data_IF_176043629721
#
_entry.id   IF_176043629721
#
_cell.length_a   1.000
_cell.length_b   1.000
_cell.length_c   1.000
_cell.angle_alpha   90.00
_cell.angle_beta   90.00
_cell.angle_gamma   90.00
#
_symmetry.space_group_name_H-M   'P 1'
#
loop_
_entity.id
_entity.type
_entity.pdbx_description
1 polymer ?
#
# COMPACT_ATOMS: atom_id res chain seq x y z
N UNK A 1 -7.25 22.52 -23.90
CA UNK A 1 -6.96 21.82 -22.57
C UNK A 1 -7.84 20.47 -22.76
N UNK A 2 -7.08 19.31 -23.22
CA UNK A 2 -7.31 18.35 -23.25
C UNK A 2 -7.04 17.72 -22.37
N UNK A 3 -8.03 17.35 -21.56
CA UNK A 3 -7.96 16.32 -20.50
C UNK A 3 -8.25 14.87 -21.18
N UNK A 4 -7.14 14.24 -21.17
CA UNK A 4 -7.20 12.64 -21.15
C UNK A 4 -7.58 12.10 -19.74
N UNK A 5 -9.11 11.57 -20.02
CA UNK A 5 -9.37 10.62 -18.77
C UNK A 5 -8.32 9.34 -18.80
N UNK A 6 -8.37 9.55 -17.66
CA UNK A 6 -6.80 8.08 -17.30
C UNK A 6 -7.38 7.13 -16.90
N UNK A 7 -7.80 6.46 -18.06
CA UNK A 7 -8.52 5.26 -18.58
C UNK A 7 -7.96 3.74 -17.62
N UNK A 8 -7.19 4.24 -17.25
CA UNK A 8 -6.06 2.84 -16.04
C UNK A 8 -6.49 2.84 -14.93
N UNK A 9 -7.24 1.52 -14.66
CA UNK A 9 -7.68 0.83 -13.18
C UNK A 9 -6.00 1.28 -12.54
N UNK A 10 -6.72 2.24 -11.54
CA UNK A 10 -5.43 2.29 -10.60
C UNK A 10 -5.82 1.39 -9.02
N UNK A 11 -4.69 0.97 -8.84
CA UNK A 11 -5.63 -0.65 -7.68
C UNK A 11 -3.90 -0.03 -6.58
N UNK A 12 -3.87 -0.33 -5.29
CA UNK A 12 -3.51 0.07 -4.36
C UNK A 12 -2.42 -1.36 -3.88
N UNK A 13 -1.17 -1.39 -3.68
CA UNK A 13 -0.34 -2.21 -2.87
C UNK A 13 -0.30 -2.14 -1.85
N UNK A 14 -1.33 -2.46 -0.86
CA UNK A 14 -0.42 -2.31 0.52
C UNK A 14 0.59 -3.29 1.39
N UNK A 15 1.42 -2.91 2.23
CA UNK A 15 2.35 -3.68 2.30
C UNK A 15 2.56 -3.00 4.11
N UNK A 16 2.57 -3.76 4.83
CA UNK A 16 3.26 -4.04 6.33
C UNK A 16 4.40 -5.01 6.55
N UNK A 17 4.57 -4.20 8.07
CA UNK A 17 5.64 -5.24 8.78
C UNK A 17 5.63 -5.07 10.46
N UNK A 18 5.99 -5.72 11.07
CA UNK A 18 5.62 -5.72 12.34
C UNK A 18 7.85 -6.35 12.84
N UNK A 19 7.80 -6.00 11.96
CA UNK A 19 9.59 -6.47 12.17
C UNK A 19 10.90 -5.63 10.50
N UNK A 20 11.75 -6.72 10.51
CA UNK A 20 12.38 -6.67 9.38
C UNK A 20 12.04 -6.84 8.01
N UNK A 21 11.37 -7.49 7.96
CA UNK A 21 10.31 -7.96 6.53
C UNK A 21 9.79 -7.75 5.96
N UNK A 22 8.98 -6.86 4.77
CA UNK A 22 7.90 -6.26 4.46
C UNK A 22 6.99 -6.83 3.72
N UNK A 23 5.63 -7.35 4.28
CA UNK A 23 4.90 -8.34 3.81
C UNK A 23 3.88 -7.26 2.77
N UNK A 24 3.07 -7.98 2.07
CA UNK A 24 2.00 -7.77 1.09
C UNK A 24 1.28 -8.04 1.61
N UNK A 25 -0.50 -7.49 1.33
CA UNK A 25 -1.24 -8.19 1.78
C UNK A 25 -2.58 -6.41 0.50
N UNK A 26 -3.71 -7.44 0.67
CA UNK A 26 -4.74 -6.93 -0.03
C UNK A 26 -5.75 -6.64 0.94
N UNK A 27 -5.96 -7.08 2.24
CA UNK A 27 -6.59 -6.67 3.20
C UNK A 27 -7.00 -5.22 3.40
N UNK A 28 -8.03 -4.88 3.54
CA UNK A 28 -8.28 -2.94 3.94
C UNK A 28 -7.89 -2.96 5.08
N UNK A 29 -8.68 -4.42 6.13
CA UNK A 29 -8.94 -4.19 7.60
C UNK A 29 -7.74 -4.95 7.86
N UNK A 30 -7.24 -4.52 9.62
CA UNK A 30 -6.22 -5.54 10.27
C UNK A 30 -6.72 -5.67 11.55
N UNK A 31 -7.38 -7.41 11.53
CA UNK A 31 -7.95 -7.65 12.87
C UNK A 31 -7.06 -8.48 13.78
N UNK A 32 -7.16 -8.12 15.07
CA UNK A 32 -6.62 -9.17 16.31
C UNK A 32 -4.97 -9.08 16.33
N UNK A 33 -4.65 -7.73 16.14
CA UNK A 33 -3.60 -7.15 15.71
C UNK A 33 -2.87 -7.48 17.52
N UNK A 34 -1.51 -7.78 17.44
CA UNK A 34 -0.46 -8.31 18.51
C UNK A 34 -0.20 -7.54 19.73
N UNK A 35 -1.30 -6.86 20.90
CA UNK A 35 -0.37 -5.96 21.61
C UNK A 35 1.23 -5.76 21.83
N UNK A 36 1.12 -4.36 22.37
CA UNK A 36 3.08 -3.85 22.26
C UNK A 36 3.87 -3.88 21.18
N UNK A 37 2.95 -4.30 19.90
CA UNK A 37 3.47 -4.76 18.53
C UNK A 37 3.51 -3.08 18.07
N UNK A 38 4.31 -2.91 17.04
CA UNK A 38 4.83 -1.73 16.24
C UNK A 38 4.43 -2.36 15.17
N UNK A 39 3.26 -1.74 14.38
CA UNK A 39 2.75 -2.14 12.55
C UNK A 39 3.19 -1.34 11.98
N UNK A 40 4.23 -1.20 11.10
CA UNK A 40 4.69 -0.11 9.70
C UNK A 40 4.23 -0.32 8.56
N UNK A 41 2.88 0.14 8.10
CA UNK A 41 2.30 0.36 6.54
C UNK A 41 2.75 1.37 5.87
N UNK A 42 3.14 0.73 4.64
CA UNK A 42 2.90 1.76 3.39
C UNK A 42 2.88 1.52 2.17
N UNK A 43 2.11 2.15 1.41
CA UNK A 43 1.04 2.24 0.29
C UNK A 43 1.67 2.85 -1.20
N UNK A 44 1.79 2.03 -2.16
CA UNK A 44 1.68 2.39 -3.52
C UNK A 44 0.68 2.45 -4.39
N UNK A 45 0.98 3.40 -5.43
CA UNK A 45 -0.58 3.08 -6.56
C UNK A 45 0.69 2.21 -7.45
N UNK A 46 -0.57 1.21 -7.80
CA UNK A 46 -0.19 0.38 -8.96
C UNK A 46 -0.81 0.72 -10.20
N UNK A 47 -0.15 1.30 -11.25
CA UNK A 47 -1.57 1.30 -12.75
C UNK A 47 -0.85 0.98 -13.69
N UNK A 48 -2.12 0.14 -14.55
CA UNK A 48 -1.67 -0.82 -15.54
C UNK A 48 -2.06 0.64 -16.58
N UNK A 49 -0.69 0.95 -17.37
CA UNK A 49 -1.04 1.37 -18.52
C UNK A 49 -0.82 0.39 -20.03
N UNK A 50 -1.46 0.23 -20.97
CA UNK A 50 -0.99 -0.79 -21.84
C UNK A 50 -0.98 -2.10 -21.66
N UNK A 51 -1.53 -2.58 -20.78
CA UNK A 51 -0.90 -3.94 -20.20
C UNK A 51 0.40 -3.96 -19.18
N UNK A 52 0.91 -2.94 -19.25
CA UNK A 52 2.32 -2.87 -18.32
C UNK A 52 1.80 -2.33 -16.69
N UNK A 53 2.38 -3.02 -16.11
CA UNK A 53 1.87 -2.44 -14.33
C UNK A 53 3.43 -1.20 -14.39
N UNK A 54 2.62 -0.34 -13.41
CA UNK A 54 3.86 0.98 -13.50
C UNK A 54 3.49 1.21 -12.11
N UNK A 55 4.34 1.27 -10.97
CA UNK A 55 4.29 1.89 -9.83
C UNK A 55 4.70 3.25 -9.75
N UNK A 56 3.84 3.94 -8.66
CA UNK A 56 4.09 4.87 -7.88
C UNK A 56 5.33 4.70 -7.03
N UNK A 57 6.03 5.81 -6.01
CA UNK A 57 6.77 6.07 -5.67
C UNK A 57 6.25 5.16 -4.01
N UNK A 58 6.59 4.91 -2.87
CA UNK A 58 6.38 4.87 -1.79
C UNK A 58 5.38 5.39 -1.44
N UNK A 59 4.77 5.70 -0.41
CA UNK A 59 3.80 6.34 0.64
C UNK A 59 4.82 6.41 1.60
N UNK A 60 4.90 7.51 2.39
CA UNK A 60 5.45 7.56 4.26
C UNK A 60 5.07 6.37 4.32
N UNK A 61 5.74 6.00 5.37
CA UNK A 61 5.53 5.36 6.57
C UNK A 61 5.21 5.88 7.41
N UNK A 62 3.44 4.88 7.85
CA UNK A 62 3.17 4.86 9.02
C UNK A 62 3.37 4.25 9.82
N UNK A 63 3.61 4.71 11.25
CA UNK A 63 3.60 3.86 12.27
C UNK A 63 2.76 3.22 13.03
N UNK A 64 2.25 2.47 13.77
CA UNK A 64 1.27 2.23 14.27
C UNK A 64 1.61 1.25 15.96
N UNK A 65 1.70 1.96 17.28
CA UNK A 65 1.98 0.97 18.34
C UNK A 65 0.77 0.45 18.66
N UNK A 66 0.41 -0.87 19.20
CA UNK A 66 -0.87 -1.33 19.61
C UNK A 66 -0.25 -1.46 21.15
N UNK A 67 -1.57 -0.18 21.93
CA UNK A 67 -1.35 -0.47 23.51
C UNK A 67 -2.36 -1.46 23.52
#
# INVERSE_FOLDING_TARGET
>A
MNWKKDKGKRTYELQYKTGKKWKRTKKKTFEKLKRNKVYSFRLRVCRVVNGKKNYSAWSKVRKIKVK
#
